data_IF_454727952406
#
_entry.id   IF_454727952406
#
_cell.length_a   1.000
_cell.length_b   1.000
_cell.length_c   1.000
_cell.angle_alpha   90.00
_cell.angle_beta   90.00
_cell.angle_gamma   90.00
#
_symmetry.space_group_name_H-M   'P 1'
#
loop_
_entity.id
_entity.type
_entity.pdbx_description
1 polymer ?
#
# COMPACT_ATOMS: atom_id res chain seq x y z
N UNK A 1 -17.39 23.67 4.81
CA UNK A 1 -16.88 22.18 4.92
C UNK A 1 -15.50 22.13 5.11
N UNK A 2 -14.90 21.40 5.49
CA UNK A 2 -13.68 21.72 5.23
C UNK A 2 -13.37 20.48 3.93
N UNK A 3 -13.32 20.69 2.38
CA UNK A 3 -12.84 19.64 1.77
C UNK A 3 -12.07 18.91 2.30
N UNK A 4 -12.06 17.89 2.27
CA UNK A 4 -10.50 16.93 2.78
C UNK A 4 -9.83 17.42 1.55
N UNK A 5 -8.33 18.02 1.18
CA UNK A 5 -7.22 18.27 0.42
C UNK A 5 -6.54 17.25 0.87
N UNK A 6 -6.02 16.31 -0.92
CA UNK A 6 -4.99 16.02 -0.54
C UNK A 6 -3.45 16.65 -0.72
N UNK A 7 -3.35 17.31 0.56
CA UNK A 7 -2.09 18.24 0.43
C UNK A 7 -1.91 18.46 2.29
N UNK A 8 -0.92 18.65 1.96
CA UNK A 8 -0.29 18.67 3.30
C UNK A 8 -0.61 19.56 4.56
N UNK A 9 -1.39 20.91 3.77
CA UNK A 9 -2.01 21.53 4.76
C UNK A 9 -3.56 21.23 4.76
N UNK A 10 -3.96 20.03 4.36
CA UNK A 10 -5.48 19.28 4.49
C UNK A 10 -5.21 18.33 5.75
N UNK A 11 -3.24 17.62 5.47
CA UNK A 11 -2.90 17.10 6.61
C UNK A 11 -3.26 17.47 8.41
N UNK A 12 -2.66 18.78 8.06
CA UNK A 12 -2.17 19.46 9.43
C UNK A 12 -3.85 19.88 9.67
N UNK A 13 -4.50 20.24 8.80
CA UNK A 13 -5.80 20.59 9.26
C UNK A 13 -6.82 18.99 10.02
N UNK A 14 -6.68 18.13 9.47
CA UNK A 14 -6.73 16.74 10.16
C UNK A 14 -6.33 16.86 11.37
N UNK A 15 -5.25 16.98 11.66
CA UNK A 15 -4.14 17.11 12.98
C UNK A 15 -5.25 17.87 14.04
N UNK A 16 -5.15 19.18 13.48
CA UNK A 16 -5.95 20.01 14.16
C UNK A 16 -7.02 19.70 14.90
N UNK A 17 -8.10 19.09 13.88
CA UNK A 17 -9.56 18.46 13.91
C UNK A 17 -9.03 17.03 15.11
N UNK A 18 -8.29 16.29 15.08
CA UNK A 18 -7.42 15.05 16.25
C UNK A 18 -7.78 15.68 17.30
N UNK A 19 -7.08 16.85 17.42
CA UNK A 19 -6.50 17.95 18.69
C UNK A 19 -7.79 18.56 19.23
N UNK A 20 -7.94 18.81 18.45
CA UNK A 20 -9.63 19.66 19.00
C UNK A 20 -10.97 18.85 19.64
N UNK A 21 -10.80 17.56 18.38
CA UNK A 21 -12.10 16.39 18.86
C UNK A 21 -11.56 15.61 19.76
N UNK A 22 -11.42 15.41 21.15
CA UNK A 22 -10.56 14.10 21.99
C UNK A 22 -11.04 12.96 22.23
N UNK A 23 -12.57 12.67 21.74
CA UNK A 23 -13.01 11.03 21.36
C UNK A 23 -12.83 10.94 19.91
N UNK A 24 -13.87 11.76 19.40
CA UNK A 24 -14.76 11.46 17.79
C UNK A 24 -15.23 12.63 17.29
N UNK A 25 -15.51 12.62 16.18
CA UNK A 25 -16.15 13.64 15.78
C UNK A 25 -17.43 13.20 14.88
N UNK A 26 -18.93 13.84 14.24
CA UNK A 26 -19.37 12.93 13.19
C UNK A 26 -19.17 13.95 11.67
N UNK A 27 -19.18 13.51 10.88
CA UNK A 27 -19.11 14.20 9.67
C UNK A 27 -20.25 13.77 8.61
N UNK A 28 -20.97 14.78 7.80
CA UNK A 28 -21.74 14.84 7.01
C UNK A 28 -21.24 14.21 5.68
N UNK A 29 -21.18 13.24 4.86
CA UNK A 29 -20.68 12.79 3.96
C UNK A 29 -21.63 13.47 2.75
N UNK A 30 -23.16 13.10 3.34
CA UNK A 30 -24.48 13.17 2.19
C UNK A 30 -25.43 14.30 3.87
N UNK A 31 -26.36 14.90 3.34
CA UNK A 31 -27.77 14.98 4.35
C UNK A 31 -28.30 14.08 5.06
N UNK A 32 -28.23 12.34 4.16
CA UNK A 32 -28.67 11.09 5.22
C UNK A 32 -27.92 10.35 5.53
N UNK A 33 -26.34 10.84 5.08
CA UNK A 33 -25.14 9.85 5.43
C UNK A 33 -24.08 10.44 6.78
N UNK A 34 -24.61 10.70 7.88
CA UNK A 34 -23.48 10.93 9.06
C UNK A 34 -22.37 9.59 9.04
N UNK A 35 -20.92 10.30 9.36
CA UNK A 35 -20.35 9.19 9.46
C UNK A 35 -19.40 9.51 10.84
N UNK A 36 -19.38 8.53 11.57
CA UNK A 36 -18.85 8.96 12.84
C UNK A 36 -16.85 8.54 12.84
N UNK A 37 -16.16 9.20 13.03
CA UNK A 37 -14.53 9.34 12.71
C UNK A 37 -14.19 9.21 14.39
N UNK A 38 -13.82 8.20 14.95
CA UNK A 38 -12.91 7.89 16.17
C UNK A 38 -11.61 8.15 16.01
N UNK A 39 -10.94 9.14 17.20
CA UNK A 39 -9.77 9.31 17.18
C UNK A 39 -9.19 8.68 18.40
N UNK A 40 -9.71 8.40 19.12
CA UNK A 40 -8.94 8.48 20.72
C UNK A 40 -9.12 6.79 21.04
N UNK A 41 -7.36 6.17 21.00
CA UNK A 41 -7.84 5.15 21.18
C UNK A 41 -8.56 3.72 22.13
N UNK A 42 -8.67 4.61 23.10
CA UNK A 42 -9.93 3.83 23.73
C UNK A 42 -11.38 3.93 23.20
N UNK A 43 -11.77 4.80 22.20
CA UNK A 43 -12.78 4.55 21.88
C UNK A 43 -12.85 3.34 20.71
N UNK A 44 -11.61 3.67 19.41
CA UNK A 44 -11.34 2.64 19.24
C UNK A 44 -11.11 1.37 19.09
N UNK A 45 -10.44 0.84 20.31
CA UNK A 45 -10.31 0.18 20.63
C UNK A 45 -11.43 -0.82 20.92
N UNK A 46 -12.55 -0.51 21.48
CA UNK A 46 -13.93 -1.84 21.78
C UNK A 46 -14.37 -1.98 20.23
N UNK A 47 -14.07 -0.80 19.64
CA UNK A 47 -14.58 -1.35 18.06
C UNK A 47 -13.81 -2.33 16.76
N UNK A 48 -12.72 -1.91 16.97
CA UNK A 48 -11.44 -2.68 16.83
C UNK A 48 -11.81 -4.08 16.69
N UNK A 49 -11.56 -4.64 18.09
CA UNK A 49 -11.66 -5.51 18.84
C UNK A 49 -12.81 -6.16 19.18
N UNK A 50 -14.37 -5.68 18.99
CA UNK A 50 -15.38 -5.91 18.60
C UNK A 50 -15.58 -7.43 17.50
N UNK A 51 -16.31 -8.37 17.69
CA UNK A 51 -16.31 -9.19 16.20
C UNK A 51 -17.20 -8.82 15.46
N UNK A 52 -17.15 -8.80 14.22
CA UNK A 52 -17.54 -8.75 13.15
C UNK A 52 -19.24 -8.68 13.15
N UNK A 53 -20.14 -9.52 13.81
CA UNK A 53 -21.00 -9.18 14.13
C UNK A 53 -21.37 -7.95 14.96
N UNK A 54 -21.01 -7.36 15.67
CA UNK A 54 -21.17 -6.38 16.32
C UNK A 54 -20.39 -4.99 15.42
N UNK A 55 -19.46 -4.88 14.81
CA UNK A 55 -18.85 -3.76 14.26
C UNK A 55 -18.37 -4.44 12.63
N UNK A 56 -19.29 -4.83 11.84
CA UNK A 56 -19.08 -5.10 10.49
C UNK A 56 -18.73 -3.87 9.54
N UNK A 57 -17.86 -4.48 8.65
CA UNK A 57 -17.12 -3.53 7.68
C UNK A 57 -18.32 -2.86 7.15
N UNK A 58 -17.87 -1.50 6.49
CA UNK A 58 -18.89 -0.65 6.14
C UNK A 58 -19.50 -0.93 4.38
N UNK A 59 -20.63 -1.22 4.31
CA UNK A 59 -21.17 -0.90 3.35
C UNK A 59 -20.67 -0.28 2.23
N UNK A 60 -20.85 1.11 2.36
CA UNK A 60 -20.20 1.87 1.35
C UNK A 60 -18.64 2.37 0.69
N UNK A 61 -17.81 1.63 1.22
CA UNK A 61 -16.77 1.83 1.20
C UNK A 61 -16.05 0.41 0.67
N UNK A 62 -16.77 -0.63 1.35
CA UNK A 62 -16.46 -2.31 1.31
C UNK A 62 -16.93 -2.77 -0.31
N UNK A 63 -18.85 -1.88 -0.23
CA UNK A 63 -19.10 -2.02 -1.62
C UNK A 63 -18.60 -1.61 -2.99
N UNK A 64 -18.13 -0.39 -2.65
CA UNK A 64 -17.51 0.22 -3.91
C UNK A 64 -16.28 -0.44 -4.21
N UNK A 65 -15.59 -0.95 -3.74
CA UNK A 65 -14.22 -2.15 -3.69
C UNK A 65 -14.58 -3.86 -4.61
N UNK A 66 -15.76 -4.29 -4.00
CA UNK A 66 -16.80 -5.17 -4.50
C UNK A 66 -16.62 -5.36 -6.10
N UNK A 67 -16.94 -4.47 -7.18
CA UNK A 67 -16.48 -4.89 -8.88
C UNK A 67 -15.13 -5.17 -8.89
N UNK A 68 -13.87 -4.84 -8.64
CA UNK A 68 -12.52 -4.81 -8.54
C UNK A 68 -12.04 -6.30 -8.00
N UNK A 69 -12.44 -6.06 -6.26
CA UNK A 69 -11.79 -7.54 -5.86
C UNK A 69 -12.53 -8.61 -5.24
N UNK A 70 -13.74 -8.39 -6.09
CA UNK A 70 -14.76 -9.46 -5.88
C UNK A 70 -15.30 -9.99 -4.48
N UNK A 71 -15.32 -11.09 -3.83
CA UNK A 71 -15.44 -11.53 -2.85
C UNK A 71 -14.29 -12.28 -1.91
N UNK A 72 -13.20 -11.57 -2.18
CA UNK A 72 -11.65 -11.69 -1.69
C UNK A 72 -11.65 -11.77 -0.67
N UNK A 73 -10.27 -11.65 0.34
CA UNK A 73 -10.29 -11.68 2.04
C UNK A 73 -10.94 -10.14 2.66
N UNK A 74 -9.99 -9.48 1.99
CA UNK A 74 -10.51 -7.48 2.45
C UNK A 74 -12.16 -8.12 2.50
N UNK A 75 -13.02 -8.22 1.52
CA UNK A 75 -14.34 -7.99 1.30
C UNK A 75 -15.27 -9.06 1.87
N UNK A 76 -14.69 -10.02 2.61
CA UNK A 76 -15.85 -11.56 2.88
C UNK A 76 -15.30 -10.58 4.54
N UNK A 77 -16.66 -11.98 4.99
CA UNK A 77 -17.50 -11.79 6.36
C UNK A 77 -17.33 -13.03 7.02
N UNK A 78 -17.15 -13.05 8.29
CA UNK A 78 -17.83 -14.52 8.98
C UNK A 78 -16.86 -15.52 8.92
N UNK A 79 -17.36 -16.84 8.41
CA UNK A 79 -16.82 -18.41 8.37
C UNK A 79 -15.86 -18.17 7.11
N UNK A 80 -16.35 -17.51 6.09
CA UNK A 80 -15.39 -17.37 4.65
C UNK A 80 -14.39 -16.36 4.95
N UNK A 81 -14.38 -15.13 5.68
CA UNK A 81 -13.34 -14.75 6.05
C UNK A 81 -12.62 -15.50 6.77
N UNK A 82 -12.56 -15.89 7.93
CA UNK A 82 -11.90 -16.75 8.91
C UNK A 82 -11.34 -17.95 8.05
N UNK A 83 -11.93 -18.65 7.09
CA UNK A 83 -11.11 -19.96 6.61
C UNK A 83 -10.17 -18.86 5.61
N UNK A 84 -10.66 -18.13 4.76
CA UNK A 84 -9.47 -17.51 3.54
C UNK A 84 -7.94 -17.16 4.53
N UNK A 85 -8.34 -16.17 5.59
CA UNK A 85 -7.13 -15.64 6.19
C UNK A 85 -6.67 -16.77 7.34
N UNK A 86 -7.54 -18.25 7.14
CA UNK A 86 -6.42 -19.01 8.02
C UNK A 86 -5.85 -19.97 6.82
N UNK A 87 -6.04 -19.53 5.57
CA UNK A 87 -5.61 -20.39 4.55
C UNK A 87 -4.20 -19.87 4.00
N UNK A 88 -4.73 -18.14 3.95
CA UNK A 88 -2.91 -17.40 4.13
C UNK A 88 -2.06 -17.21 4.93
N UNK A 89 -2.34 -17.45 6.58
CA UNK A 89 -1.43 -17.22 7.77
C UNK A 89 -0.05 -18.15 7.54
N UNK A 90 -0.01 -19.30 6.73
CA UNK A 90 1.00 -20.49 6.48
C UNK A 90 1.91 -19.32 5.57
N UNK A 91 1.60 -18.80 4.42
CA UNK A 91 2.24 -18.30 3.85
C UNK A 91 3.07 -17.13 4.53
N UNK A 92 2.63 -16.48 5.30
CA UNK A 92 3.36 -14.99 6.49
C UNK A 92 4.50 -16.05 7.75
N UNK A 93 4.42 -17.25 7.69
CA UNK A 93 6.00 -17.64 8.56
C UNK A 93 6.84 -17.70 8.38
N UNK A 94 8.19 -17.38 9.64
CA UNK A 94 8.89 -16.94 9.27
C UNK A 94 9.81 -17.41 8.24
N UNK A 95 10.05 -18.83 7.90
CA UNK A 95 10.73 -19.39 7.04
C UNK A 95 10.89 -19.20 5.79
N UNK A 96 9.20 -19.19 5.37
CA UNK A 96 8.68 -18.71 4.33
C UNK A 96 9.11 -16.84 4.29
N UNK A 97 9.08 -16.25 4.73
CA UNK A 97 9.30 -15.08 4.63
C UNK A 97 11.22 -14.48 4.55
N UNK A 98 11.59 -15.50 5.17
CA UNK A 98 13.49 -15.36 4.97
C UNK A 98 13.42 -15.58 3.32
N UNK A 99 12.86 -16.46 2.83
CA UNK A 99 13.20 -16.44 1.19
C UNK A 99 12.71 -15.51 0.62
N UNK A 100 11.62 -14.50 1.04
CA UNK A 100 11.75 -13.44 0.47
C UNK A 100 12.49 -12.48 0.62
N UNK A 101 13.24 -12.43 1.62
CA UNK A 101 14.47 -10.98 1.74
C UNK A 101 15.58 -11.38 1.34
N UNK A 102 15.64 -12.76 -0.16
CA UNK A 102 16.92 -12.50 -1.20
C UNK A 102 16.18 -11.69 -2.14
N UNK A 103 14.93 -12.01 -2.49
CA UNK A 103 13.60 -11.45 -3.56
C UNK A 103 13.83 -9.84 -3.44
N UNK A 104 13.66 -9.03 -2.23
CA UNK A 104 13.58 -7.96 -1.59
C UNK A 104 15.07 -7.18 -2.06
N UNK A 105 16.22 -8.23 -1.86
CA UNK A 105 17.61 -7.27 -2.16
C UNK A 105 18.05 -7.39 -3.07
N UNK A 106 17.12 -8.70 -4.29
CA UNK A 106 17.71 -8.47 -5.81
C UNK A 106 16.90 -7.43 -6.47
N UNK A 107 15.06 -7.28 -5.75
CA UNK A 107 14.63 -6.46 -6.40
C UNK A 107 14.97 -4.73 -6.28
N UNK A 108 15.58 -4.47 -4.62
CA UNK A 108 16.60 -3.44 -4.46
C UNK A 108 17.70 -2.99 -5.24
N UNK A 109 18.70 -4.07 -5.71
CA UNK A 109 19.75 -3.91 -5.78
C UNK A 109 19.38 -3.38 -7.80
N UNK A 110 18.59 -3.73 -8.10
CA UNK A 110 18.25 -3.23 -9.49
C UNK A 110 17.86 -2.09 -9.48
N UNK A 111 16.93 -1.24 -8.79
CA UNK A 111 16.66 0.13 -8.52
C UNK A 111 17.97 0.59 -8.19
N UNK A 112 19.03 -0.14 -7.37
CA UNK A 112 20.47 1.09 -7.36
C UNK A 112 21.24 0.89 -8.49
N UNK A 113 21.02 -0.06 -9.15
CA UNK A 113 22.63 -0.97 -9.70
C UNK A 113 22.15 -1.03 -11.16
N UNK A 114 22.88 -0.70 -11.91
CA UNK A 114 22.78 -1.58 -13.74
C UNK A 114 22.69 -2.85 -13.51
N UNK A 115 21.88 -3.15 -14.52
CA UNK A 115 21.98 -4.67 -14.60
C UNK A 115 23.63 -4.97 -15.83
N UNK A 116 24.19 -6.21 -15.01
CA UNK A 116 25.29 -6.43 -16.24
C UNK A 116 25.57 -6.64 -17.36
N UNK A 117 24.27 -8.01 -17.50
CA UNK A 117 24.33 -8.66 -18.43
C UNK A 117 23.34 -8.64 -19.65
N UNK A 118 22.47 -7.53 -19.79
CA UNK A 118 21.48 -6.80 -20.89
C UNK A 118 22.20 -5.79 -21.97
N UNK A 119 22.86 -6.48 -23.06
CA UNK A 119 22.58 -5.41 -24.44
C UNK A 119 21.57 -4.64 -24.56
N UNK A 120 21.53 -3.29 -24.86
CA UNK A 120 20.79 -2.23 -25.78
C UNK A 120 20.24 -2.81 -26.79
N UNK A 121 18.53 -2.90 -26.19
CA UNK A 121 17.71 -3.67 -27.04
C UNK A 121 17.70 -2.28 -28.10
N UNK A 122 17.04 -2.24 -29.53
CA UNK A 122 17.27 -1.19 -30.19
C UNK A 122 16.00 -0.49 -30.49
N UNK A 123 15.01 -0.63 -29.78
CA UNK A 123 13.45 -0.44 -30.07
C UNK A 123 12.97 0.06 -28.89
N UNK A 124 13.58 -0.22 -27.40
CA UNK A 124 12.70 0.78 -26.57
C UNK A 124 13.44 2.13 -26.51
N UNK A 125 13.08 3.30 -26.99
CA UNK A 125 13.76 4.79 -26.48
C UNK A 125 13.63 4.98 -24.98
N UNK A 126 12.79 4.69 -24.39
CA UNK A 126 12.95 5.11 -22.44
C UNK A 126 13.14 3.55 -21.73
N UNK A 127 14.53 2.74 -22.31
CA UNK A 127 14.87 1.32 -21.41
C UNK A 127 15.07 2.27 -20.15
N UNK A 128 15.16 1.48 -18.67
CA UNK A 128 14.88 1.99 -17.33
C UNK A 128 16.54 1.61 -16.93
N UNK A 129 17.13 2.31 -17.58
CA UNK A 129 18.76 1.91 -16.87
C UNK A 129 19.01 2.36 -16.02
N UNK A 130 19.56 1.69 -14.56
CA UNK A 130 20.50 2.11 -13.59
C UNK A 130 20.26 2.96 -12.67
N UNK A 131 19.02 3.46 -12.19
CA UNK A 131 18.77 4.48 -11.96
C UNK A 131 19.07 5.47 -11.39
N UNK A 132 19.62 4.66 -10.17
CA UNK A 132 20.16 5.82 -8.94
C UNK A 132 21.61 6.30 -8.62
N UNK A 133 22.40 4.86 -8.58
CA UNK A 133 23.66 5.12 -8.93
C UNK A 133 24.53 5.68 -9.86
N UNK A 134 23.77 5.35 -11.06
CA UNK A 134 24.12 5.79 -12.65
C UNK A 134 24.11 7.47 -12.47
N UNK A 135 22.71 8.12 -12.05
CA UNK A 135 22.23 9.01 -12.03
C UNK A 135 23.11 9.93 -11.10
N UNK A 136 23.74 9.65 -10.32
CA UNK A 136 24.32 10.18 -8.95
C UNK A 136 25.84 10.48 -9.38
N UNK A 137 26.20 9.12 -10.30
CA UNK A 137 27.74 9.64 -10.58
C UNK A 137 28.04 10.42 -12.21
N UNK A 138 26.64 11.10 -12.73
CA UNK A 138 26.57 11.47 -13.78
C UNK A 138 26.18 12.93 -13.64
N UNK A 139 25.50 13.02 -12.86
CA UNK A 139 25.05 14.15 -11.96
C UNK A 139 26.66 15.17 -11.41
N UNK A 140 27.50 14.70 -10.74
CA UNK A 140 28.42 15.19 -10.11
C UNK A 140 27.92 15.99 -8.70
N UNK A 141 26.96 15.90 -8.60
CA UNK A 141 26.49 16.46 -7.24
C UNK A 141 24.92 15.81 -7.23
N UNK A 142 24.18 16.62 -6.02
CA UNK A 142 22.50 16.49 -5.29
C UNK A 142 21.44 15.89 -6.76
N UNK A 143 20.93 15.11 -6.71
CA UNK A 143 20.25 14.59 -7.92
C UNK A 143 19.09 14.57 -7.28
N UNK A 144 17.86 15.53 -8.03
CA UNK A 144 16.51 15.38 -7.33
C UNK A 144 15.87 14.51 -8.30
N UNK A 145 14.72 13.51 -7.74
CA UNK A 145 14.21 12.54 -8.56
C UNK A 145 13.25 11.96 -7.87
N UNK A 146 11.97 12.07 -8.38
CA UNK A 146 11.22 11.46 -7.67
C UNK A 146 11.02 9.63 -6.98
N UNK A 147 11.11 9.47 -5.92
CA UNK A 147 11.27 8.11 -5.40
C UNK A 147 9.99 7.32 -5.53
N UNK A 148 8.88 8.29 -5.92
CA UNK A 148 7.07 6.96 -5.68
C UNK A 148 7.32 6.64 -7.11
N UNK A 149 8.06 6.63 -8.16
CA UNK A 149 7.42 6.05 -9.15
C UNK A 149 9.10 4.68 -9.08
N UNK A 150 10.06 4.81 -8.81
CA UNK A 150 11.10 3.46 -8.55
C UNK A 150 10.22 2.37 -7.60
N UNK A 151 9.70 3.06 -6.22
CA UNK A 151 9.06 2.71 -5.30
C UNK A 151 8.15 1.96 -5.37
N UNK A 152 7.59 2.48 -6.61
CA UNK A 152 6.23 1.24 -6.76
C UNK A 152 6.56 0.77 -7.61
N UNK A 153 7.14 0.86 -8.64
CA UNK A 153 8.16 -0.53 -9.02
C UNK A 153 8.34 -1.59 -8.24
N UNK A 154 9.77 -1.38 -7.76
CA UNK A 154 10.12 -1.77 -6.78
C UNK A 154 8.95 -2.56 -5.95
N UNK A 155 8.01 -2.04 -5.50
CA UNK A 155 7.34 -2.85 -4.51
C UNK A 155 6.09 -3.79 -5.29
N UNK A 156 5.92 -3.43 -6.60
CA UNK A 156 5.38 -4.27 -7.84
C UNK A 156 5.67 -5.17 -8.06
N UNK A 157 7.17 -5.37 -8.49
CA UNK A 157 8.11 -6.27 -8.93
C UNK A 157 7.95 -7.53 -7.54
N UNK A 158 8.80 -6.72 -6.13
CA UNK A 158 9.03 -7.67 -4.98
C UNK A 158 7.42 -8.62 -5.02
N UNK A 159 6.68 -7.96 -5.04
CA UNK A 159 5.10 -8.75 -4.96
C UNK A 159 4.94 -9.53 -5.84
N UNK A 160 5.16 -9.32 -7.03
CA UNK A 160 4.63 -10.26 -8.49
C UNK A 160 5.47 -11.48 -8.06
N UNK A 161 7.07 -11.68 -7.35
CA UNK A 161 7.78 -12.74 -7.16
C UNK A 161 7.28 -13.49 -5.99
N UNK A 162 7.29 -12.20 -4.90
CA UNK A 162 6.68 -13.07 -3.47
C UNK A 162 5.80 -14.14 -3.81
N UNK A 163 4.58 -13.19 -4.47
CA UNK A 163 3.30 -14.13 -4.15
C UNK A 163 2.64 -14.45 -5.23
N UNK A 164 3.29 -14.53 -6.75
CA UNK A 164 2.55 -15.27 -7.59
C UNK A 164 3.49 -16.05 -8.47
N UNK A 165 4.87 -15.74 -7.76
CA UNK A 165 6.18 -16.17 -8.51
C UNK A 165 6.48 -15.83 -10.16
N UNK A 166 5.80 -14.49 -10.62
CA UNK A 166 5.74 -14.24 -11.66
C UNK A 166 6.80 -13.08 -11.81
N UNK A 167 7.55 -13.22 -12.68
CA UNK A 167 9.21 -11.83 -13.51
C UNK A 167 8.47 -11.27 -14.42
N UNK A 168 7.74 -9.53 -13.86
CA UNK A 168 7.47 -8.98 -14.43
C UNK A 168 8.92 -8.02 -15.49
N UNK A 169 9.78 -8.19 -15.06
CA UNK A 169 10.87 -7.47 -15.57
C UNK A 169 10.29 -5.75 -15.08
N UNK A 170 9.54 -5.22 -14.67
CA UNK A 170 8.68 -4.07 -14.33
C UNK A 170 9.62 -2.92 -14.20
N UNK A 171 10.94 -3.32 -13.67
CA UNK A 171 11.70 -2.22 -13.00
C UNK A 171 12.83 -2.02 -14.16
N UNK A 172 13.01 -3.26 -15.39
CA UNK A 172 13.86 -3.22 -16.03
C UNK A 172 13.32 -2.63 -17.78
#
# INVERSE_FOLDING_TARGET
MAQARNTEEGLQDVDKLVAQYRHGCLWWVSPWLPVLRLFHPNTLRPVLMASASIAPKDKLFYGFLKPWLGDGLLLSRGDKWARHRRLLTPAFHFDILKSYISIFNSSTHIMHTPHPTLPPHPLTPSAPQSKWRAAAKAAGGPVGRNMLEDLSLLTLDTLQKCIFSHDSHCQE
#
